data_IF_400391473356
#
_entry.id   IF_400391473356
#
_cell.length_a   1.000
_cell.length_b   1.000
_cell.length_c   1.000
_cell.angle_alpha   90.00
_cell.angle_beta   90.00
_cell.angle_gamma   90.00
#
_symmetry.space_group_name_H-M   'P 1'
#
loop_
_entity.id
_entity.type
_entity.pdbx_description
1 polymer ?
#
# COMPACT_ATOMS: atom_id res chain seq x y z
N UNK A 1 23.98 -4.21 -21.68
CA UNK A 1 22.90 -3.10 -21.79
C UNK A 1 21.07 -4.02 -20.62
N UNK A 2 21.75 -3.82 -19.64
CA UNK A 2 20.59 -4.92 -18.26
C UNK A 2 20.65 -4.02 -17.38
N UNK A 3 20.13 -3.31 -17.01
CA UNK A 3 18.96 -2.89 -15.54
C UNK A 3 18.44 -2.01 -15.95
N UNK A 4 16.76 -1.58 -16.79
CA UNK A 4 15.95 -0.68 -16.42
C UNK A 4 14.83 -1.71 -16.25
N UNK A 5 13.92 -1.59 -14.99
CA UNK A 5 12.45 -2.78 -14.94
C UNK A 5 12.99 -3.94 -14.55
N UNK A 6 13.66 -3.84 -13.27
CA UNK A 6 12.85 -5.07 -12.59
C UNK A 6 12.29 -4.56 -10.96
N UNK A 7 11.02 -4.68 -10.54
CA UNK A 7 10.86 -3.74 -9.77
C UNK A 7 11.21 -5.08 -8.04
N UNK A 8 11.24 -4.03 -7.13
CA UNK A 8 12.11 -4.90 -6.23
C UNK A 8 11.33 -6.79 -5.68
N UNK A 9 11.69 -7.04 -5.13
CA UNK A 9 11.20 -8.89 -5.14
C UNK A 9 10.51 -8.63 -3.57
N UNK A 10 9.16 -8.23 -3.88
CA UNK A 10 8.06 -8.26 -2.50
C UNK A 10 8.49 -9.54 -1.48
N UNK A 11 8.46 -9.58 -0.52
CA UNK A 11 8.20 -11.21 0.99
C UNK A 11 7.14 -10.94 1.56
N UNK A 12 6.60 -11.24 2.19
CA UNK A 12 5.21 -11.50 2.61
C UNK A 12 5.83 -11.18 4.28
N UNK A 13 5.35 -10.36 4.81
CA UNK A 13 5.73 -10.72 6.43
C UNK A 13 5.00 -11.80 7.24
N UNK A 14 6.04 -12.49 8.02
CA UNK A 14 5.50 -13.44 9.04
C UNK A 14 4.13 -13.22 9.80
N UNK A 15 3.77 -14.31 10.20
CA UNK A 15 2.53 -15.12 10.92
C UNK A 15 2.93 -14.61 12.51
N UNK A 16 3.94 -15.27 12.85
CA UNK A 16 4.41 -15.74 14.16
C UNK A 16 4.56 -14.04 15.03
N UNK A 17 3.51 -14.61 16.03
CA UNK A 17 3.40 -13.21 17.11
C UNK A 17 2.41 -11.98 16.60
N UNK A 18 1.98 -11.98 15.17
CA UNK A 18 0.99 -11.14 14.32
C UNK A 18 -0.36 -11.62 14.67
N UNK A 19 -1.21 -10.18 14.79
CA UNK A 19 -2.85 -10.31 14.67
C UNK A 19 -3.39 -10.42 13.70
N UNK A 20 -3.89 -11.97 12.75
CA UNK A 20 -4.38 -11.59 11.65
C UNK A 20 -5.39 -11.44 11.66
N UNK A 21 -5.94 -10.96 11.07
CA UNK A 21 -7.37 -10.49 10.65
C UNK A 21 -7.90 -11.16 9.07
N UNK A 22 -7.58 -11.58 8.44
CA UNK A 22 -8.15 -12.15 7.52
C UNK A 22 -8.28 -11.43 6.28
N UNK A 23 -7.88 -9.82 6.79
CA UNK A 23 -8.30 -8.74 5.54
C UNK A 23 -7.54 -9.00 4.65
N UNK A 24 -7.43 -9.04 3.42
CA UNK A 24 -6.49 -9.29 2.20
C UNK A 24 -6.56 -7.67 1.30
N UNK A 25 -5.41 -6.92 0.44
CA UNK A 25 -5.18 -5.80 -0.09
C UNK A 25 -4.74 -6.67 -0.97
N UNK A 26 -5.25 -5.84 -2.26
CA UNK A 26 -4.41 -5.23 -3.58
C UNK A 26 -3.19 -4.78 -3.75
N UNK A 27 -2.01 -5.82 -3.87
CA UNK A 27 -0.75 -5.24 -4.11
C UNK A 27 -0.17 -5.41 -5.50
N UNK A 28 -0.56 -3.88 -5.91
CA UNK A 28 0.66 -3.46 -7.04
C UNK A 28 2.05 -4.11 -7.53
N UNK A 29 2.86 -4.46 -6.97
CA UNK A 29 3.77 -4.87 -6.92
C UNK A 29 3.78 -6.34 -7.16
N UNK A 30 2.69 -6.92 -6.72
CA UNK A 30 3.03 -8.60 -7.07
C UNK A 30 1.73 -8.88 -8.20
N UNK A 31 0.50 -7.60 -8.42
CA UNK A 31 -0.64 -8.00 -9.12
C UNK A 31 -1.66 -8.84 -8.55
N UNK A 32 -1.38 -9.11 -7.01
CA UNK A 32 -2.36 -9.87 -6.62
C UNK A 32 -3.20 -9.54 -5.23
N UNK A 33 -3.79 -9.93 -4.11
CA UNK A 33 -4.52 -9.86 -3.69
C UNK A 33 -3.27 -10.61 -2.24
N UNK A 34 -2.76 -9.71 -1.55
CA UNK A 34 -1.96 -10.07 -0.07
C UNK A 34 -2.81 -10.28 1.03
N UNK A 35 -2.28 -11.42 1.76
CA UNK A 35 -2.66 -11.18 3.38
C UNK A 35 -2.23 -9.87 3.95
N UNK A 36 -2.71 -9.06 4.65
CA UNK A 36 -2.72 -7.94 5.03
C UNK A 36 -2.20 -8.87 6.59
N UNK A 37 -0.90 -8.48 6.95
CA UNK A 37 0.31 -8.60 8.19
C UNK A 37 0.68 -7.44 9.08
N UNK A 38 -0.13 -7.47 9.80
CA UNK A 38 0.60 -5.78 10.88
C UNK A 38 1.83 -5.93 11.20
N UNK A 39 3.14 -5.35 10.58
CA UNK A 39 4.28 -4.79 11.41
C UNK A 39 4.22 -4.98 12.96
N UNK A 40 3.44 -4.10 13.37
CA UNK A 40 3.22 -3.52 14.89
C UNK A 40 1.74 -3.63 15.48
N UNK A 41 1.47 -5.15 15.81
CA UNK A 41 0.16 -5.24 17.01
C UNK A 41 -1.45 -4.37 16.33
N UNK A 42 -1.68 -3.36 16.64
CA UNK A 42 -3.20 -2.97 16.51
C UNK A 42 -2.21 -0.83 15.42
N UNK A 43 -1.32 -0.68 15.60
CA UNK A 43 -0.52 0.28 14.35
C UNK A 43 -0.07 -0.25 13.28
N UNK A 44 -0.28 0.60 12.46
CA UNK A 44 -0.07 0.42 10.91
C UNK A 44 0.35 2.06 10.55
N UNK A 45 1.89 1.55 9.51
CA UNK A 45 2.18 2.68 9.10
C UNK A 45 1.76 2.87 7.79
N UNK A 46 1.20 3.96 7.73
CA UNK A 46 -0.08 4.16 6.54
C UNK A 46 0.64 5.49 5.67
N UNK A 47 0.63 5.57 4.12
CA UNK A 47 1.07 6.81 3.39
C UNK A 47 0.53 6.64 1.88
N UNK A 48 -0.01 7.99 1.53
CA UNK A 48 -0.62 8.28 0.67
C UNK A 48 -0.28 9.87 0.10
N UNK A 49 -0.05 9.45 -0.89
CA UNK A 49 0.79 11.11 -1.94
C UNK A 49 -0.28 11.74 -1.85
N UNK A 50 0.03 13.41 -1.03
CA UNK A 50 -0.51 14.32 -1.21
C UNK A 50 -0.78 15.26 -2.39
N UNK A 51 -1.60 16.34 -2.47
CA UNK A 51 -2.10 16.95 -3.99
C UNK A 51 -0.66 17.77 -4.58
N UNK A 52 -0.55 18.48 -5.48
CA UNK A 52 0.80 19.47 -5.44
C UNK A 52 -0.26 20.66 -5.26
N UNK A 53 0.26 21.97 -4.14
CA UNK A 53 -0.88 22.50 -3.64
C UNK A 53 -0.66 23.79 -4.65
N UNK A 54 -0.05 24.11 -5.96
CA UNK A 54 -0.48 25.15 -6.59
C UNK A 54 -1.77 25.47 -7.44
N UNK A 55 -2.73 24.65 -7.25
CA UNK A 55 -3.90 25.10 -7.93
C UNK A 55 -4.92 24.60 -6.53
N UNK A 56 -6.25 25.02 -7.05
CA UNK A 56 -7.78 24.37 -6.21
C UNK A 56 -7.35 22.87 -6.69
N UNK A 57 -7.70 21.83 -5.37
CA UNK A 57 -7.95 20.74 -5.97
C UNK A 57 -9.33 20.05 -6.65
N UNK A 58 -9.34 19.48 -7.73
CA UNK A 58 -10.70 19.04 -8.55
C UNK A 58 -10.87 17.61 -7.82
N UNK A 59 -12.21 17.40 -8.67
CA UNK A 59 -12.75 15.83 -8.16
C UNK A 59 -11.78 14.94 -8.09
N UNK A 60 -11.01 14.88 -8.59
CA UNK A 60 -9.98 13.53 -9.13
C UNK A 60 -9.27 13.53 -7.73
N UNK A 61 -8.68 14.16 -7.06
CA UNK A 61 -8.02 14.44 -6.04
C UNK A 61 -9.05 14.16 -4.80
N UNK A 62 -10.26 14.78 -4.43
CA UNK A 62 -11.09 14.39 -3.45
C UNK A 62 -11.10 12.57 -3.59
N UNK A 63 -11.92 12.17 -4.91
CA UNK A 63 -12.16 10.44 -5.17
C UNK A 63 -10.76 9.81 -4.84
N UNK A 64 -9.65 10.09 -4.95
CA UNK A 64 -9.07 9.45 -4.30
C UNK A 64 -8.59 9.60 -2.90
N UNK A 65 -8.69 11.25 -2.15
CA UNK A 65 -8.79 10.67 -0.50
C UNK A 65 -9.74 10.44 -0.01
N UNK A 66 -10.61 10.11 -0.73
CA UNK A 66 -12.02 9.69 -0.18
C UNK A 66 -12.34 8.04 0.02
N UNK A 67 -11.22 7.87 -1.41
CA UNK A 67 -11.60 6.11 -1.34
C UNK A 67 -10.38 5.77 -0.70
N UNK A 68 -9.28 5.68 -0.24
CA UNK A 68 -8.41 5.63 0.86
C UNK A 68 -8.31 5.26 2.04
#
# INVERSE_FOLDING_TARGET
>A
MDNANKLPKWNQPSKEGKKITNLFVNNSLTHSKVEFIPQEGNKIKWYACGPTVYDAAHLGHARTYVSF
#
